data_IF_523670409409
#
_entry.id   IF_523670409409
#
_cell.length_a   1.000
_cell.length_b   1.000
_cell.length_c   1.000
_cell.angle_alpha   90.00
_cell.angle_beta   90.00
_cell.angle_gamma   90.00
#
_symmetry.space_group_name_H-M   'P 1'
#
loop_
_entity.id
_entity.type
_entity.pdbx_description
1 polymer ?
#
# COMPACT_ATOMS: atom_id res chain seq x y z
N UNK A 1 21.64 15.29 16.30
CA UNK A 1 21.28 15.33 14.90
C UNK A 1 20.09 15.43 14.91
N UNK A 2 19.34 15.94 14.29
CA UNK A 2 17.72 16.25 14.09
C UNK A 2 17.21 15.36 12.71
N UNK A 3 16.56 14.45 12.42
CA UNK A 3 16.07 14.04 11.32
C UNK A 3 14.52 14.47 11.27
N UNK A 4 14.66 14.33 10.03
CA UNK A 4 13.31 14.55 9.90
C UNK A 4 13.10 13.20 8.20
N UNK A 5 11.85 12.40 7.94
CA UNK A 5 11.87 11.36 7.54
C UNK A 5 10.23 12.07 6.63
N UNK A 6 10.67 12.08 5.45
CA UNK A 6 9.61 12.47 4.51
C UNK A 6 9.21 11.41 3.66
N UNK A 7 7.86 10.29 4.19
CA UNK A 7 7.53 8.72 3.48
C UNK A 7 6.47 9.51 2.21
N UNK A 8 6.79 9.00 0.83
CA UNK A 8 6.03 9.64 0.10
C UNK A 8 5.46 7.58 -0.28
N UNK A 9 4.56 8.18 -1.42
CA UNK A 9 3.72 6.68 -2.24
C UNK A 9 2.99 5.62 -1.72
N UNK A 10 3.61 4.79 -1.66
CA UNK A 10 3.00 3.74 -1.04
C UNK A 10 3.38 2.92 0.45
N UNK A 11 2.42 1.87 0.88
CA UNK A 11 2.85 1.27 2.15
C UNK A 11 3.87 0.30 2.11
N UNK A 12 4.70 0.24 1.35
CA UNK A 12 6.19 -0.89 0.90
C UNK A 12 6.88 0.21 1.07
N UNK A 13 6.85 1.32 0.72
CA UNK A 13 7.91 2.77 0.79
C UNK A 13 7.74 3.09 2.59
N UNK A 14 6.30 3.26 3.05
CA UNK A 14 6.37 3.12 4.59
C UNK A 14 6.92 2.63 5.72
N UNK A 15 6.46 1.08 5.10
CA UNK A 15 7.94 -0.08 5.66
C UNK A 15 9.17 0.41 5.64
N UNK A 16 9.49 1.08 4.33
CA UNK A 16 11.02 1.06 4.21
C UNK A 16 11.88 2.03 4.89
N UNK A 17 10.24 3.41 5.43
CA UNK A 17 11.14 4.56 6.39
C UNK A 17 10.96 4.50 7.88
N UNK A 18 9.86 3.38 8.03
CA UNK A 18 9.99 3.24 9.53
C UNK A 18 11.02 1.99 9.79
N UNK A 19 11.50 1.18 8.95
CA UNK A 19 12.86 0.42 9.19
C UNK A 19 14.17 1.27 9.36
N UNK A 20 14.14 2.30 8.04
CA UNK A 20 14.77 3.36 8.24
C UNK A 20 15.23 4.15 9.89
N UNK A 21 13.96 4.88 10.07
CA UNK A 21 13.71 5.62 11.60
C UNK A 21 13.91 5.01 12.92
N UNK A 22 13.86 3.05 12.79
CA UNK A 22 14.23 2.56 13.86
C UNK A 22 16.00 2.25 14.03
N UNK A 23 16.01 2.30 12.64
CA UNK A 23 17.92 2.01 12.86
C UNK A 23 18.24 3.49 13.30
N UNK A 24 18.15 4.54 12.97
CA UNK A 24 18.68 5.94 12.73
C UNK A 24 18.30 6.11 14.88
N UNK A 25 16.89 5.74 15.07
CA UNK A 25 16.81 5.74 16.67
C UNK A 25 17.88 4.95 17.25
N UNK A 26 17.99 3.73 17.01
CA UNK A 26 18.77 3.08 17.80
C UNK A 26 20.25 3.43 18.13
N UNK A 27 20.81 4.10 17.23
CA UNK A 27 22.29 4.75 17.18
C UNK A 27 21.79 6.42 17.48
N UNK A 28 21.36 7.04 18.35
CA UNK A 28 21.11 8.12 19.27
C UNK A 28 20.87 9.57 18.00
N UNK A 29 20.49 8.95 16.51
CA UNK A 29 19.39 10.15 16.23
C UNK A 29 18.14 10.43 16.67
N UNK A 30 18.13 12.04 16.91
CA UNK A 30 17.20 12.54 17.47
C UNK A 30 15.68 12.37 16.20
N UNK A 31 14.56 11.96 15.75
CA UNK A 31 13.46 12.10 15.14
C UNK A 31 12.57 13.27 15.17
N UNK A 32 12.50 14.36 14.57
CA UNK A 32 11.80 14.99 14.32
C UNK A 32 10.78 15.54 13.43
N UNK A 33 9.36 15.98 13.52
CA UNK A 33 8.52 16.36 12.55
C UNK A 33 8.31 17.85 12.45
N UNK A 34 9.63 18.36 12.61
CA UNK A 34 9.50 19.79 12.40
C UNK A 34 10.74 20.16 11.62
N UNK A 35 10.37 20.40 9.93
CA UNK A 35 11.12 20.59 9.09
C UNK A 35 12.08 22.09 9.41
N UNK A 36 12.10 22.51 10.10
CA UNK A 36 12.86 23.96 10.70
C UNK A 36 13.93 23.99 11.71
N UNK A 37 13.65 21.92 11.98
CA UNK A 37 14.94 21.97 13.01
C UNK A 37 15.78 20.85 12.74
N UNK A 38 15.27 20.13 11.21
CA UNK A 38 16.17 19.60 11.09
C UNK A 38 17.43 19.37 10.94
N UNK A 39 18.22 18.52 10.84
CA UNK A 39 19.62 18.82 10.27
C UNK A 39 19.83 17.82 9.02
N UNK A 40 19.64 17.23 8.61
CA UNK A 40 19.15 16.11 8.06
C UNK A 40 17.54 15.74 7.72
N UNK A 41 17.33 16.02 5.77
CA UNK A 41 15.94 14.95 5.55
C UNK A 41 16.17 14.31 4.57
N UNK A 42 15.35 13.14 5.00
CA UNK A 42 15.12 12.04 4.34
C UNK A 42 13.79 11.86 3.61
N UNK A 43 13.98 12.04 2.23
CA UNK A 43 12.81 12.01 1.06
C UNK A 43 12.74 10.32 0.52
N UNK A 44 11.51 9.94 1.16
CA UNK A 44 11.71 8.61 0.71
C UNK A 44 10.52 8.35 -0.73
N UNK A 45 11.01 8.31 -2.06
CA UNK A 45 10.63 8.97 -3.25
C UNK A 45 9.54 7.89 -3.57
N UNK A 46 8.14 8.22 -4.17
CA UNK A 46 8.02 7.42 -5.10
C UNK A 46 8.10 7.68 -6.92
N UNK A 47 7.90 6.68 -8.10
CA UNK A 47 7.70 6.87 -8.93
C UNK A 47 7.44 5.97 -10.21
N UNK A 48 6.34 5.40 -9.21
CA UNK A 48 5.37 4.18 -10.15
C UNK A 48 4.08 4.78 -11.49
N UNK A 49 3.83 6.07 -10.78
CA UNK A 49 3.30 6.76 -11.93
C UNK A 49 3.91 8.26 -12.07
N UNK A 50 3.14 9.02 -12.77
CA UNK A 50 3.41 10.10 -13.39
C UNK A 50 3.11 11.13 -12.06
N UNK A 51 1.92 10.85 -11.53
CA UNK A 51 1.53 12.46 -10.32
C UNK A 51 2.52 11.89 -9.46
N UNK A 52 2.61 10.61 -9.14
CA UNK A 52 3.19 10.26 -7.77
C UNK A 52 4.99 10.79 -7.77
N UNK A 53 5.35 10.31 -9.27
CA UNK A 53 6.57 11.60 -9.40
C UNK A 53 6.83 13.03 -9.43
N UNK A 54 5.88 13.12 -9.86
CA UNK A 54 5.95 14.88 -9.44
C UNK A 54 5.53 15.38 -8.27
N UNK A 55 4.40 15.00 -7.44
CA UNK A 55 4.53 14.68 -6.08
C UNK A 55 5.86 14.62 -5.48
N UNK A 56 6.78 13.46 -5.90
CA UNK A 56 7.94 13.73 -5.31
C UNK A 56 9.01 14.40 -5.55
N UNK A 57 8.99 14.94 -6.65
CA UNK A 57 10.29 15.88 -7.37
C UNK A 57 9.94 17.42 -6.65
N UNK A 58 8.38 17.69 -6.53
CA UNK A 58 7.73 19.13 -5.44
C UNK A 58 8.08 19.00 -4.48
N UNK A 59 8.12 17.72 -3.42
CA UNK A 59 8.81 17.92 -2.27
C UNK A 59 9.96 17.76 -2.45
N UNK A 60 10.72 17.25 -2.77
CA UNK A 60 12.42 17.32 -2.75
C UNK A 60 12.66 18.32 -2.79
N UNK A 61 12.31 19.30 -3.71
CA UNK A 61 12.49 20.87 -4.25
C UNK A 61 12.09 21.97 -3.05
N UNK A 62 11.01 21.42 -2.47
CA UNK A 62 10.82 22.03 -1.05
C UNK A 62 11.20 21.58 -0.05
N UNK A 63 12.07 20.89 0.44
CA UNK A 63 12.97 20.55 1.21
C UNK A 63 14.67 21.49 0.79
N UNK A 64 14.70 20.92 -0.55
CA UNK A 64 15.69 21.93 -0.81
C UNK A 64 16.35 23.49 -0.42
N UNK A 65 14.85 24.09 -0.77
CA UNK A 65 15.00 25.78 0.09
C UNK A 65 15.33 25.74 1.34
N UNK A 66 15.54 24.76 1.95
CA UNK A 66 15.46 24.47 3.63
C UNK A 66 17.22 25.14 4.35
N UNK A 67 18.18 24.15 2.60
CA UNK A 67 19.28 24.22 2.61
C UNK A 67 20.29 25.61 2.53
N UNK A 68 19.10 26.27 2.35
CA UNK A 68 19.54 27.65 2.73
C UNK A 68 19.23 28.59 4.14
N UNK A 69 18.70 27.71 4.70
CA UNK A 69 18.35 28.21 6.58
C UNK A 69 19.52 27.27 7.41
N UNK A 70 18.40 25.79 7.98
CA UNK A 70 19.56 24.94 8.46
C UNK A 70 19.87 23.47 8.65
N UNK A 71 19.09 23.34 7.14
CA UNK A 71 19.78 21.71 6.43
C UNK A 71 20.80 22.06 6.22
N UNK A 72 21.42 20.98 6.59
CA UNK A 72 23.25 19.77 5.92
C UNK A 72 22.52 19.35 5.39
N UNK A 73 21.89 18.26 5.17
CA UNK A 73 21.82 17.41 4.14
C UNK A 73 20.41 16.78 3.45
N UNK A 74 19.65 16.70 2.71
CA UNK A 74 19.08 16.56 2.00
C UNK A 74 19.63 15.14 1.21
N UNK A 75 19.05 13.48 1.80
CA UNK A 75 18.72 12.18 1.62
C UNK A 75 17.70 12.05 0.50
N UNK A 76 18.25 11.74 -0.69
CA UNK A 76 16.96 10.86 -1.43
C UNK A 76 16.70 9.21 -1.58
N UNK A 77 16.02 8.76 -1.01
CA UNK A 77 15.72 6.98 -1.28
C UNK A 77 14.37 6.97 -1.97
N UNK A 78 14.18 5.23 -2.12
CA UNK A 78 12.99 4.70 -2.85
C UNK A 78 12.98 4.76 -4.48
N UNK A 79 11.85 4.73 -5.46
CA UNK A 79 11.66 4.72 -6.31
C UNK A 79 12.16 5.52 -7.00
N UNK A 80 12.08 6.99 -6.54
CA UNK A 80 12.61 8.30 -7.80
C UNK A 80 14.21 7.83 -7.74
N UNK A 81 15.10 7.55 -6.31
CA UNK A 81 16.35 7.35 -6.38
C UNK A 81 16.78 6.15 -7.32
N UNK A 82 16.14 5.02 -7.52
CA UNK A 82 16.73 3.95 -7.93
C UNK A 82 16.26 3.80 -9.14
N UNK A 83 15.12 4.45 -10.10
CA UNK A 83 14.80 4.81 -11.70
C UNK A 83 15.68 6.08 -12.02
N UNK A 84 16.59 6.54 -11.63
CA UNK A 84 17.48 8.05 -12.14
C UNK A 84 18.27 7.80 -12.22
N UNK A 85 18.40 7.27 -10.94
CA UNK A 85 19.73 7.43 -10.33
C UNK A 85 20.84 8.53 -10.27
N UNK A 86 22.32 8.70 -11.00
CA UNK A 86 23.32 9.76 -10.57
C UNK A 86 22.21 11.11 -11.70
N UNK A 87 21.50 10.83 -12.15
CA UNK A 87 20.94 11.58 -13.06
C UNK A 87 20.14 12.79 -12.00
N UNK A 88 19.74 12.19 -11.21
CA UNK A 88 18.83 13.30 -9.84
C UNK A 88 19.95 14.26 -9.55
N UNK A 89 20.82 14.28 -9.82
CA UNK A 89 22.16 15.31 -9.18
C UNK A 89 22.24 16.15 -9.87
N UNK A 90 21.84 15.99 -11.14
CA UNK A 90 21.92 17.26 -12.72
C UNK A 90 21.25 18.04 -11.91
N UNK A 91 19.60 17.46 -11.81
CA UNK A 91 18.48 18.27 -12.24
C UNK A 91 18.35 18.72 -10.62
N UNK A 92 18.98 18.23 -9.34
CA UNK A 92 19.02 18.97 -8.22
C UNK A 92 19.71 18.56 -7.25
N UNK A 93 20.78 19.91 -7.65
CA UNK A 93 22.38 19.54 -7.16
C UNK A 93 22.02 20.30 -5.34
N UNK A 94 20.85 20.51 -5.05
CA UNK A 94 21.29 20.38 -3.56
C UNK A 94 21.25 19.10 -2.67
N UNK A 95 21.00 17.98 -3.64
CA UNK A 95 20.84 16.69 -2.82
C UNK A 95 22.13 16.17 -2.80
N UNK A 96 22.46 15.64 -1.24
CA UNK A 96 23.75 15.29 -1.40
C UNK A 96 23.61 13.92 -0.94
N UNK A 97 23.02 13.08 -0.93
CA UNK A 97 22.95 11.79 -1.33
C UNK A 97 21.76 10.65 -1.69
N UNK A 98 22.07 9.63 -2.63
CA UNK A 98 21.02 8.98 -3.25
C UNK A 98 21.12 7.96 -2.56
N UNK A 99 20.04 6.83 -2.20
CA UNK A 99 19.73 5.05 -1.73
C UNK A 99 18.60 4.77 -3.02
N UNK A 100 18.67 3.95 -3.24
CA UNK A 100 18.10 2.80 -3.97
C UNK A 100 17.31 2.46 -3.65
N UNK A 101 16.54 1.68 -3.84
CA UNK A 101 15.44 0.38 -3.60
C UNK A 101 16.05 -0.51 -2.28
N UNK A 102 17.04 -1.28 -2.97
CA UNK A 102 17.73 -2.00 -2.56
C UNK A 102 18.99 -1.84 -1.25
N UNK A 103 18.99 -0.58 -0.76
CA UNK A 103 20.05 0.11 -0.02
C UNK A 103 19.79 0.54 1.17
N UNK A 104 18.30 0.99 1.19
CA UNK A 104 17.89 2.03 2.45
C UNK A 104 18.50 1.71 3.44
N UNK A 105 18.80 0.02 3.84
CA UNK A 105 19.52 -0.26 4.92
C UNK A 105 20.76 -0.04 5.22
N UNK A 106 21.54 0.86 4.54
CA UNK A 106 22.58 1.64 4.63
C UNK A 106 22.40 2.88 5.07
N UNK A 107 21.18 3.64 5.14
CA UNK A 107 21.08 4.61 5.82
C UNK A 107 22.26 5.09 6.71
N UNK A 108 22.00 4.47 7.60
CA UNK A 108 23.54 4.98 8.46
C UNK A 108 24.70 5.37 8.22
N UNK A 109 25.17 4.52 7.10
CA UNK A 109 26.66 4.44 6.22
C UNK A 109 26.82 5.93 5.76
N UNK A 110 25.66 6.25 4.90
CA UNK A 110 25.66 7.32 4.04
C UNK A 110 25.55 8.56 5.43
N UNK A 111 24.39 8.68 6.22
CA UNK A 111 24.50 9.89 7.45
C UNK A 111 25.91 10.16 7.76
N UNK A 112 26.81 8.94 8.44
CA UNK A 112 28.20 8.74 9.01
C UNK A 112 29.47 9.42 7.98
N UNK A 113 29.07 8.70 6.78
CA UNK A 113 29.71 9.28 5.32
C UNK A 113 29.80 10.90 5.18
N UNK A 114 28.54 11.18 5.80
CA UNK A 114 28.21 12.57 4.79
C UNK A 114 28.82 13.70 5.96
N UNK A 115 28.43 13.26 7.12
CA UNK A 115 29.50 14.00 8.38
C UNK A 115 30.73 13.77 8.70
N UNK A 116 31.51 13.00 8.14
CA UNK A 116 32.66 12.79 7.82
C UNK A 116 33.84 13.54 6.81
N UNK A 117 32.57 14.25 5.88
CA UNK A 117 32.76 14.93 4.57
C UNK A 117 32.37 16.54 5.03
N UNK A 118 31.77 16.93 6.21
CA UNK A 118 31.38 18.21 6.84
C UNK A 118 32.74 19.19 6.78
N UNK A 119 32.67 20.53 5.94
CA UNK A 119 33.62 21.22 5.84
C UNK A 119 34.72 20.72 4.80
N UNK A 120 34.05 19.63 4.02
CA UNK A 120 35.16 19.58 2.74
C UNK A 120 34.32 20.27 1.33
N UNK A 121 35.11 21.66 1.03
CA UNK A 121 34.94 22.05 -0.48
C UNK A 121 34.65 21.12 -1.79
N UNK A 122 34.01 21.34 -2.55
CA UNK A 122 33.61 20.45 -3.79
C UNK A 122 33.49 18.66 -2.89
N UNK A 123 33.03 18.27 -1.67
CA UNK A 123 32.63 16.97 -1.90
C UNK A 123 32.13 16.32 -2.68
N UNK A 124 32.14 15.58 -3.15
CA UNK A 124 31.43 14.78 -4.23
C UNK A 124 29.68 14.03 -3.78
N UNK A 125 28.86 13.94 -4.30
CA UNK A 125 27.79 13.64 -3.83
C UNK A 125 27.66 11.95 -3.20
N UNK A 126 26.78 11.53 -2.87
CA UNK A 126 26.93 9.64 -2.23
C UNK A 126 25.86 9.14 -2.89
N UNK A 127 26.75 8.48 -3.49
CA UNK A 127 25.37 7.22 -4.71
C UNK A 127 25.17 5.87 -3.98
N UNK A 128 24.68 5.23 -2.80
CA UNK A 128 24.56 3.55 -3.03
C UNK A 128 23.71 3.00 -3.56
N UNK A 129 23.85 2.24 -4.47
CA UNK A 129 23.60 1.29 -5.54
C UNK A 129 23.28 0.00 -5.65
N UNK A 130 22.94 -0.89 -4.34
CA UNK A 130 23.48 -2.27 -4.29
C UNK A 130 22.70 -3.20 -5.60
N UNK A 131 22.62 -4.32 -5.68
CA UNK A 131 21.94 -5.49 -6.71
C UNK A 131 20.82 -5.51 -6.30
N UNK A 132 19.59 -5.05 -7.57
CA UNK A 132 18.64 -4.77 -7.06
C UNK A 132 17.83 -6.45 -6.91
N UNK A 133 18.23 -7.01 -6.71
CA UNK A 133 17.61 -8.39 -6.62
C UNK A 133 18.24 -8.60 -5.11
N UNK A 134 19.17 -7.98 -3.93
CA UNK A 134 19.47 -8.03 -2.97
C UNK A 134 18.51 -7.77 -2.07
N UNK A 135 18.04 -8.57 -1.06
CA UNK A 135 16.61 -8.26 -0.30
C UNK A 135 17.68 -7.41 0.36
N UNK A 136 16.92 -5.89 1.01
CA UNK A 136 17.65 -5.30 1.95
C UNK A 136 16.89 -5.20 3.07
N UNK A 137 17.27 -5.67 3.95
CA UNK A 137 16.55 -5.40 5.46
C UNK A 137 17.41 -4.97 7.15
N UNK A 138 16.53 -4.38 7.46
CA UNK A 138 17.05 -4.13 8.52
C UNK A 138 16.81 -4.94 10.11
N UNK A 139 17.85 -6.01 10.99
CA UNK A 139 17.33 -6.99 11.57
C UNK A 139 17.76 -6.43 12.72
N UNK A 140 18.45 -5.38 12.84
CA UNK A 140 19.40 -4.92 14.47
C UNK A 140 18.83 -4.17 15.15
N UNK A 141 17.74 -3.73 14.38
CA UNK A 141 16.80 -2.91 15.82
C UNK A 141 15.47 -2.89 14.90
N UNK A 142 14.47 -2.38 15.60
CA UNK A 142 12.97 -2.43 15.69
C UNK A 142 12.33 -1.56 14.86
N UNK A 143 11.54 -1.42 14.20
CA UNK A 143 11.02 -0.31 13.32
C UNK A 143 10.23 0.95 14.20
N UNK A 144 10.07 1.71 13.84
CA UNK A 144 9.79 3.03 14.28
C UNK A 144 7.92 3.16 13.74
N UNK A 145 6.56 2.87 14.53
CA UNK A 145 6.01 2.88 13.63
C UNK A 145 5.42 3.90 13.47
N UNK A 146 4.65 4.44 12.56
CA UNK A 146 4.03 5.63 12.22
C UNK A 146 2.79 5.62 11.39
N UNK A 147 2.40 4.60 10.94
CA UNK A 147 1.14 3.78 10.41
C UNK A 147 0.01 4.47 11.24
N UNK A 148 0.23 4.45 12.99
CA UNK A 148 -0.46 4.66 13.51
C UNK A 148 -0.33 4.03 14.72
N UNK A 149 -1.25 3.70 16.26
CA UNK A 149 -0.84 3.15 17.26
C UNK A 149 -1.52 2.23 17.53
N UNK A 150 -2.56 1.45 16.73
CA UNK A 150 -3.15 0.20 16.62
C UNK A 150 -3.10 -0.84 15.42
N UNK A 151 -2.76 0.09 14.22
CA UNK A 151 -2.88 -0.51 13.15
C UNK A 151 -0.49 -0.30 12.97
N UNK A 152 -0.49 -1.44 11.80
CA UNK A 152 0.75 -1.49 11.10
C UNK A 152 1.13 -2.29 9.66
N UNK A 153 1.62 -1.63 8.95
CA UNK A 153 1.85 -3.04 7.74
C UNK A 153 2.97 -3.78 7.86
N UNK A 154 2.62 -4.74 7.07
CA UNK A 154 4.19 -6.02 7.54
C UNK A 154 4.48 -6.15 5.93
N UNK A 155 5.82 -5.90 5.55
CA UNK A 155 5.94 -6.00 3.92
C UNK A 155 6.91 -7.27 4.02
N UNK A 156 5.81 -8.11 3.59
CA UNK A 156 6.35 -9.77 3.46
C UNK A 156 7.48 -10.19 1.96
N UNK A 157 7.02 -9.23 1.24
CA UNK A 157 7.91 -9.70 0.29
C UNK A 157 8.31 -8.14 -0.60
N UNK A 158 9.78 -8.61 -1.40
CA UNK A 158 9.97 -7.42 -2.57
C UNK A 158 10.26 -7.98 -3.64
N UNK A 159 9.87 -7.39 -4.82
CA UNK A 159 9.99 -7.25 -5.97
C UNK A 159 8.82 -7.99 -6.83
N UNK A 160 8.79 -8.34 -8.14
CA UNK A 160 8.03 -8.88 -8.86
C UNK A 160 8.53 -9.05 -10.43
N UNK A 161 7.46 -10.95 -10.28
CA UNK A 161 8.14 -11.59 -11.34
C UNK A 161 6.98 -11.22 -12.61
N UNK A 162 5.81 -10.43 -12.72
CA UNK A 162 4.97 -10.84 -13.57
C UNK A 162 4.90 -9.85 -14.54
N UNK A 163 6.29 -9.14 -14.67
CA UNK A 163 6.29 -8.29 -16.14
C UNK A 163 5.16 -7.57 -16.70
N UNK A 164 4.12 -7.18 -15.78
CA UNK A 164 2.93 -6.62 -16.82
C UNK A 164 3.52 -5.51 -17.51
N UNK A 165 2.64 -5.47 -18.68
CA UNK A 165 3.37 -4.36 -19.89
C UNK A 165 3.73 -2.81 -19.42
N UNK A 166 2.75 -2.54 -18.73
CA UNK A 166 2.37 -1.12 -17.93
C UNK A 166 3.58 -0.72 -16.66
N UNK A 167 4.37 -2.00 -16.56
CA UNK A 167 4.52 -1.64 -15.02
C UNK A 167 5.79 -2.20 -14.56
N UNK A 168 6.67 -0.64 -14.57
CA UNK A 168 7.81 -0.33 -14.17
C UNK A 168 8.35 -1.04 -12.75
N UNK A 169 8.01 -1.26 -11.92
CA UNK A 169 7.66 -2.69 -10.97
C UNK A 169 9.61 -3.31 -10.91
N UNK A 170 9.34 -4.34 -11.96
CA UNK A 170 10.49 -4.81 -11.89
C UNK A 170 12.15 -4.35 -12.10
N UNK A 171 11.85 -3.31 -12.54
CA UNK A 171 13.00 -2.27 -13.22
C UNK A 171 13.67 -1.65 -12.16
N UNK A 172 12.30 -1.53 -11.06
CA UNK A 172 12.57 -0.32 -9.66
C UNK A 172 13.21 -1.20 -8.48
N UNK A 173 12.29 -2.50 -8.33
CA UNK A 173 12.82 -2.86 -7.04
C UNK A 173 12.96 -4.86 -7.17
N UNK A 174 12.96 -4.83 -8.67
CA UNK A 174 13.37 -6.18 -8.93
C UNK A 174 12.87 -7.41 -8.76
N UNK A 175 13.47 -8.72 -9.10
CA UNK A 175 12.82 -9.64 -8.86
C UNK A 175 11.68 -10.23 -7.18
N UNK A 176 11.23 -11.10 -7.47
CA UNK A 176 10.31 -11.38 -6.37
C UNK A 176 11.31 -11.92 -5.42
N UNK A 177 11.60 -11.61 -4.14
CA UNK A 177 11.92 -11.98 -2.83
C UNK A 177 11.32 -11.54 -1.77
N UNK A 178 10.81 -13.01 -0.99
CA UNK A 178 9.97 -13.38 0.22
C UNK A 178 10.94 -12.63 0.98
N UNK A 179 9.83 -11.82 2.45
CA UNK A 179 10.83 -12.19 3.66
C UNK A 179 10.89 -13.72 4.54
N UNK A 180 12.28 -14.24 5.14
CA UNK A 180 11.93 -15.42 5.93
C UNK A 180 11.00 -15.22 6.79
N UNK A 181 9.57 -16.20 7.14
CA UNK A 181 8.83 -15.92 8.25
C UNK A 181 9.53 -15.86 9.39
N UNK A 182 10.35 -16.40 10.45
CA UNK A 182 10.86 -16.08 11.33
C UNK A 182 11.46 -14.92 11.82
N UNK A 183 11.66 -13.97 10.74
CA UNK A 183 11.81 -12.32 10.47
C UNK A 183 10.71 -12.06 10.76
N UNK A 184 9.30 -12.24 9.95
CA UNK A 184 8.27 -11.55 10.03
C UNK A 184 7.65 -11.58 11.18
N UNK A 185 7.43 -13.22 12.04
CA UNK A 185 6.85 -13.12 13.12
C UNK A 185 7.60 -12.31 14.33
N UNK A 186 9.02 -12.25 14.13
CA UNK A 186 9.83 -11.39 15.52
C UNK A 186 9.30 -10.00 15.42
N UNK A 187 8.97 -9.60 14.24
CA UNK A 187 8.38 -8.30 13.65
C UNK A 187 7.25 -7.86 13.93
N UNK A 188 6.12 -8.73 13.80
CA UNK A 188 4.97 -8.89 14.71
C UNK A 188 4.65 -9.21 16.00
N UNK A 189 5.15 -9.44 17.00
CA UNK A 189 6.06 -9.79 17.67
C UNK A 189 5.92 -8.37 18.74
N UNK A 190 6.98 -7.61 17.67
CA UNK A 190 7.31 -6.38 18.28
C UNK A 190 6.00 -5.39 18.00
N UNK A 191 5.84 -5.38 16.87
CA UNK A 191 4.38 -4.69 16.78
C UNK A 191 3.38 -4.58 17.44
N UNK A 192 2.98 -6.30 17.62
CA UNK A 192 1.71 -6.34 19.22
C UNK A 192 2.46 -5.72 20.49
N UNK A 193 4.16 -5.88 20.93
CA UNK A 193 4.03 -5.44 21.99
C UNK A 193 3.91 -3.79 22.10
N UNK A 194 3.73 -3.12 20.97
CA UNK A 194 3.83 -1.52 20.83
C UNK A 194 2.46 -1.01 20.77
N UNK A 195 1.47 -2.44 20.66
CA UNK A 195 -0.28 -2.05 20.79
C UNK A 195 -0.63 -1.99 19.18
N UNK A 196 0.07 -2.68 18.02
CA UNK A 196 -0.44 -3.09 16.92
C UNK A 196 -1.36 -4.31 17.62
N UNK A 197 -3.10 -3.82 16.75
CA UNK A 197 -3.91 -4.83 16.71
C UNK A 197 -4.45 -5.41 15.26
N UNK A 198 -4.22 -4.44 14.41
CA UNK A 198 -4.46 -4.86 13.07
C UNK A 198 -3.41 -4.37 12.17
N UNK A 199 -2.93 -5.77 11.41
CA UNK A 199 -1.34 -6.27 10.62
C UNK A 199 -2.01 -6.17 9.16
N UNK A 200 -1.89 -5.25 8.52
CA UNK A 200 -2.22 -5.22 6.86
C UNK A 200 -0.68 -6.01 6.65
N UNK A 201 -0.66 -6.61 5.92
CA UNK A 201 0.20 -7.65 4.74
C UNK A 201 0.45 -6.81 3.24
N UNK A 202 1.68 -6.71 3.36
CA UNK A 202 1.71 -5.82 1.90
C UNK A 202 2.60 -6.67 1.15
N UNK A 203 3.34 -6.44 -0.15
CA UNK A 203 3.77 -6.86 -1.04
C UNK A 203 3.58 -6.05 -2.28
N UNK A 204 4.37 -6.22 -3.39
CA UNK A 204 3.91 -6.09 -4.51
C UNK A 204 3.54 -6.60 -5.27
N UNK A 205 3.13 -8.29 -5.09
CA UNK A 205 2.78 -9.60 -5.08
C UNK A 205 2.48 -10.58 -3.40
N UNK A 206 1.11 -10.21 -2.98
CA UNK A 206 1.28 -10.81 -1.74
C UNK A 206 1.46 -12.29 -1.71
N UNK A 207 0.67 -12.71 -3.01
CA UNK A 207 -0.29 -14.09 -3.07
C UNK A 207 0.93 -15.38 -3.27
N UNK A 208 2.04 -14.87 -4.06
CA UNK A 208 3.37 -15.75 -4.05
C UNK A 208 4.17 -15.81 -3.49
N UNK A 209 4.01 -15.51 -1.39
CA UNK A 209 5.02 -15.35 -0.37
C UNK A 209 5.71 -17.16 -0.76
N UNK A 210 6.61 -17.01 0.04
CA UNK A 210 7.45 -18.23 0.20
C UNK A 210 7.81 -19.15 -0.88
N UNK A 211 7.20 -18.73 -2.02
CA UNK A 211 7.54 -19.73 -3.40
C UNK A 211 9.60 -19.61 -3.70
N UNK A 212 9.74 -18.13 -3.47
CA UNK A 212 11.07 -18.68 -4.25
C UNK A 212 11.88 -19.36 -2.62
N UNK A 213 11.57 -18.89 -1.42
CA UNK A 213 12.23 -19.52 -0.23
C UNK A 213 11.86 -21.09 0.17
N UNK A 214 10.81 -21.72 0.05
CA UNK A 214 10.54 -22.72 0.46
C UNK A 214 9.78 -23.54 -0.95
N UNK A 215 9.90 -22.89 -1.98
CA UNK A 215 9.43 -24.17 -3.26
C UNK A 215 8.30 -24.19 -3.34
N UNK A 216 7.10 -23.35 -2.44
CA UNK A 216 5.44 -23.63 -2.55
C UNK A 216 5.15 -22.21 -2.26
N UNK A 217 3.90 -21.97 -2.64
CA UNK A 217 3.23 -20.65 -1.59
C UNK A 217 2.86 -21.24 -0.50
N UNK A 218 3.10 -20.01 0.72
CA UNK A 218 2.95 -20.08 2.28
C UNK A 218 2.25 -19.17 2.84
N UNK A 219 1.29 -18.07 2.00
CA UNK A 219 0.90 -17.33 2.62
C UNK A 219 -0.33 -17.44 3.98
N UNK A 220 -0.54 -18.36 3.62
CA UNK A 220 -1.52 -19.24 4.04
C UNK A 220 -1.39 -20.01 5.34
N UNK A 221 -0.35 -20.66 5.32
CA UNK A 221 0.81 -20.48 6.21
C UNK A 221 0.81 -19.72 7.35
N UNK A 222 1.74 -17.88 6.72
CA UNK A 222 2.32 -17.20 7.04
C UNK A 222 1.04 -16.19 8.24
N UNK A 223 -0.17 -16.58 7.38
CA UNK A 223 -1.75 -15.71 8.64
C UNK A 223 -1.60 -16.53 9.56
N UNK A 224 -1.78 -18.15 9.30
CA UNK A 224 -1.99 -18.72 10.34
C UNK A 224 -0.88 -18.74 11.28
N UNK A 225 0.24 -18.81 11.14
CA UNK A 225 1.44 -18.48 12.57
C UNK A 225 1.26 -16.63 13.05
N UNK A 226 1.23 -15.78 12.08
CA UNK A 226 0.67 -14.39 12.71
C UNK A 226 -0.62 -14.19 13.79
N UNK A 227 -1.36 -15.13 13.27
CA UNK A 227 -3.10 -15.39 13.98
C UNK A 227 -2.54 -15.16 15.30
N UNK A 228 -1.39 -16.72 15.84
CA UNK A 228 -1.23 -16.92 16.92
C UNK A 228 -0.32 -16.08 17.86
N UNK A 229 -0.03 -14.66 17.71
CA UNK A 229 0.11 -13.93 18.00
C UNK A 229 -0.29 -13.12 18.95
N UNK A 230 -0.14 -12.92 20.39
CA UNK A 230 -1.19 -12.28 21.36
C UNK A 230 -1.11 -10.62 20.99
N UNK A 231 -2.16 -10.02 21.31
CA UNK A 231 -2.73 -8.82 20.60
C UNK A 231 -2.96 -8.15 19.33
N UNK A 232 -2.58 -9.38 18.04
CA UNK A 232 -3.19 -9.32 16.63
C UNK A 232 -4.60 -9.94 17.01
N UNK A 233 -5.28 -8.41 16.39
CA UNK A 233 -6.86 -9.01 16.00
C UNK A 233 -6.96 -8.77 14.84
N UNK A 234 -6.66 -8.39 13.53
CA UNK A 234 -6.87 -8.23 12.24
C UNK A 234 -6.18 -8.64 11.82
N UNK A 235 -6.08 -9.53 10.95
CA UNK A 235 -4.65 -9.66 9.27
C UNK A 235 -5.76 -9.20 8.02
N UNK A 236 -5.03 -7.93 7.58
CA UNK A 236 -6.23 -7.95 6.17
C UNK A 236 -4.98 -8.04 4.90
N UNK A 237 -5.42 -8.61 3.76
CA UNK A 237 -4.27 -9.27 2.82
C UNK A 237 -4.24 -7.81 1.98
N UNK A 238 -3.35 -7.46 1.41
CA UNK A 238 -3.63 -6.45 0.24
C UNK A 238 -2.67 -6.85 -0.99
N UNK A 239 -2.95 -6.10 -2.62
CA UNK A 239 -2.10 -6.84 -3.67
C UNK A 239 -2.21 -8.08 -3.78
N UNK A 240 -3.42 -8.85 -3.75
CA UNK A 240 -3.08 -10.35 -4.00
C UNK A 240 -4.07 -10.74 -5.18
N UNK A 241 -2.78 -10.74 -6.35
CA UNK A 241 -3.20 -11.36 -7.75
C UNK A 241 -4.44 -12.48 -8.08
N UNK A 242 -5.38 -12.17 -9.06
CA UNK A 242 -5.76 -13.20 -9.36
C UNK A 242 -5.94 -14.63 -9.66
N UNK A 243 -4.83 -14.58 -10.70
CA UNK A 243 -4.18 -16.06 -10.70
C UNK A 243 -3.28 -16.59 -10.32
N UNK A 244 -3.07 -16.29 -8.88
CA UNK A 244 -2.42 -16.58 -7.64
C UNK A 244 -2.87 -17.28 -6.42
N UNK A 245 -3.86 -16.91 -6.49
CA UNK A 245 -4.75 -17.29 -5.42
C UNK A 245 -4.72 -18.44 -5.50
N UNK A 246 -5.21 -19.82 -4.71
CA UNK A 246 -5.41 -20.86 -4.40
C UNK A 246 -6.30 -21.40 -3.30
N UNK A 247 -5.99 -22.86 -3.17
CA UNK A 247 -7.39 -23.31 -2.43
C UNK A 247 -6.85 -23.19 -0.94
N UNK A 248 -5.80 -23.16 -0.22
CA UNK A 248 -5.62 -23.10 0.83
C UNK A 248 -5.67 -21.92 1.23
N UNK A 249 -5.40 -20.79 0.36
CA UNK A 249 -5.60 -19.45 0.84
C UNK A 249 -6.93 -19.34 0.96
N UNK A 250 -7.94 -19.84 0.17
CA UNK A 250 -9.31 -19.55 0.44
C UNK A 250 -9.96 -19.96 1.22
N UNK A 251 -9.15 -21.57 1.43
CA UNK A 251 -10.25 -22.32 3.17
C UNK A 251 -9.59 -21.21 4.29
N UNK A 252 -8.43 -20.83 3.92
CA UNK A 252 -8.09 -19.75 4.89
C UNK A 252 -8.84 -18.68 5.58
N UNK A 253 -9.49 -18.24 4.80
CA UNK A 253 -10.84 -16.92 5.21
C UNK A 253 -11.49 -17.77 5.86
N UNK A 254 -11.89 -18.69 5.13
CA UNK A 254 -13.27 -19.76 6.37
C UNK A 254 -12.59 -19.95 7.57
N UNK A 255 -11.23 -20.20 7.72
CA UNK A 255 -10.90 -21.40 9.02
C UNK A 255 -10.16 -20.42 10.34
N UNK A 256 -10.08 -19.31 9.66
CA UNK A 256 -9.00 -18.11 10.59
C UNK A 256 -9.53 -16.97 10.83
N UNK A 257 -10.01 -17.15 11.84
CA UNK A 257 -11.11 -16.09 12.41
C UNK A 257 -10.42 -14.45 12.55
N UNK A 258 -9.11 -13.90 12.62
CA UNK A 258 -8.32 -13.17 12.38
C UNK A 258 -8.32 -12.56 10.89
N UNK A 259 -8.11 -13.27 9.95
CA UNK A 259 -8.30 -13.22 9.09
C UNK A 259 -9.36 -12.43 9.26
N UNK A 260 -9.30 -10.64 8.33
CA UNK A 260 -10.57 -10.09 7.82
C UNK A 260 -11.27 -10.79 6.15
N UNK A 261 -12.35 -11.24 5.91
CA UNK A 261 -13.69 -11.14 5.11
C UNK A 261 -13.07 -9.77 4.14
N UNK A 262 -11.74 -9.98 3.52
CA UNK A 262 -11.55 -8.74 3.16
C UNK A 262 -10.27 -8.94 2.10
N UNK A 263 -10.58 -8.99 0.89
CA UNK A 263 -9.46 -8.77 -0.36
C UNK A 263 -9.21 -8.13 -1.36
N UNK A 264 -7.78 -7.61 -1.09
CA UNK A 264 -7.55 -6.22 -2.71
C UNK A 264 -6.52 -7.32 -3.86
N UNK A 265 -6.92 -7.21 -4.70
CA UNK A 265 -7.36 -8.25 -5.65
C UNK A 265 -7.73 -7.32 -7.17
N UNK A 266 -6.28 -6.44 -7.55
CA UNK A 266 -6.14 -6.13 -8.23
C UNK A 266 -5.89 -6.72 -9.86
N UNK A 267 -7.20 -6.63 -10.83
CA UNK A 267 -7.51 -7.59 -11.77
C UNK A 267 -6.88 -6.66 -13.07
N UNK A 268 -7.15 -5.19 -12.88
CA UNK A 268 -6.64 -4.02 -14.28
C UNK A 268 -7.64 -4.31 -15.35
N UNK A 269 -8.30 -4.97 -15.61
CA UNK A 269 -9.09 -5.23 -16.73
C UNK A 269 -10.12 -6.53 -16.44
N UNK A 270 -10.99 -6.61 -17.33
CA UNK A 270 -12.34 -8.26 -17.69
C UNK A 270 -11.98 -8.43 -18.62
N UNK A 271 -11.39 -7.96 -20.04
CA UNK A 271 -11.46 -8.86 -21.18
C UNK A 271 -10.04 -9.36 -21.44
N UNK A 272 -10.22 -10.82 -22.25
CA UNK A 272 -9.23 -11.50 -22.45
C UNK A 272 -8.00 -10.88 -23.39
N UNK A 273 -8.54 -10.22 -24.03
CA UNK A 273 -7.84 -9.68 -25.26
C UNK A 273 -6.59 -7.99 -24.83
N UNK A 274 -6.94 -7.68 -23.66
CA UNK A 274 -6.54 -6.25 -22.87
C UNK A 274 -6.18 -7.25 -21.77
N UNK A 275 -6.15 -7.54 -20.85
CA UNK A 275 -5.36 -8.97 -20.01
C UNK A 275 -4.38 -9.46 -20.53
N UNK A 276 -4.30 -10.11 -21.89
CA UNK A 276 -3.29 -10.38 -22.64
C UNK A 276 -2.25 -9.42 -23.36
N UNK A 277 -2.75 -8.51 -23.49
CA UNK A 277 -1.79 -7.38 -24.14
C UNK A 277 -1.08 -6.35 -22.64
N UNK A 278 -1.75 -6.37 -21.71
CA UNK A 278 -1.44 -6.11 -20.24
C UNK A 278 -0.08 -7.03 -19.43
N UNK A 279 -0.09 -8.47 -20.34
CA UNK A 279 0.87 -9.19 -19.91
C UNK A 279 0.53 -10.22 -18.75
N UNK A 280 -0.90 -10.23 -18.49
CA UNK A 280 -1.49 -10.85 -17.10
C UNK A 280 -1.80 -12.19 -17.62
N UNK A 281 -1.55 -13.43 -16.78
CA UNK A 281 -2.18 -14.80 -16.81
C UNK A 281 -2.75 -15.26 -16.85
N UNK A 282 -4.16 -14.31 -16.91
CA UNK A 282 -5.69 -14.94 -16.41
C UNK A 282 -6.15 -14.65 -17.21
N UNK A 283 -7.44 -14.62 -17.18
CA UNK A 283 -8.51 -14.25 -18.05
C UNK A 283 -10.03 -14.24 -17.02
N UNK A 284 -11.21 -13.53 -18.29
CA UNK A 284 -12.37 -13.34 -17.14
C UNK A 284 -12.62 -14.72 -16.87
N UNK A 285 -13.10 -15.69 -17.08
CA UNK A 285 -13.44 -16.97 -16.84
C UNK A 285 -13.28 -17.15 -15.37
N UNK A 286 -11.25 -17.34 -15.46
CA UNK A 286 -10.42 -17.55 -14.46
C UNK A 286 -10.80 -16.51 -13.17
N UNK A 287 -11.19 -15.46 -13.21
CA UNK A 287 -11.22 -14.17 -12.54
C UNK A 287 -12.56 -14.53 -11.66
N UNK A 288 -13.62 -14.46 -12.84
CA UNK A 288 -15.29 -15.16 -12.09
C UNK A 288 -14.92 -16.62 -11.01
N UNK A 289 -14.21 -17.21 -11.79
CA UNK A 289 -14.23 -18.78 -10.89
C UNK A 289 -13.44 -18.36 -9.19
N UNK A 290 -12.64 -17.69 -9.10
CA UNK A 290 -11.67 -16.90 -8.36
C UNK A 290 -12.96 -16.36 -7.20
N UNK A 291 -13.67 -15.38 -7.62
CA UNK A 291 -14.62 -14.51 -6.97
C UNK A 291 -15.80 -15.60 -6.69
N UNK A 292 -15.62 -16.66 -7.63
CA UNK A 292 -17.00 -17.50 -7.10
C UNK A 292 -16.42 -18.25 -5.76
N UNK A 293 -15.29 -18.50 -5.82
CA UNK A 293 -15.03 -19.41 -4.93
C UNK A 293 -14.68 -18.98 -3.70
N UNK A 294 -14.03 -17.93 -3.39
CA UNK A 294 -13.83 -16.66 -2.47
C UNK A 294 -15.56 -15.98 -1.90
N UNK A 295 -16.22 -16.11 -1.79
CA UNK A 295 -17.73 -15.72 -1.80
C UNK A 295 -18.17 -17.26 -1.04
N UNK A 296 -17.71 -18.35 -1.94
CA UNK A 296 -17.84 -19.67 -1.17
C UNK A 296 -17.91 -19.61 -0.13
N UNK A 297 -16.57 -19.31 0.13
CA UNK A 297 -15.99 -19.66 1.13
C UNK A 297 -16.25 -18.86 3.00
N UNK A 298 -16.45 -17.44 2.01
CA UNK A 298 -16.65 -16.60 3.05
C UNK A 298 -17.39 -15.72 2.12
N UNK A 299 -18.83 -15.89 2.37
CA UNK A 299 -20.08 -15.36 1.69
C UNK A 299 -20.54 -13.66 2.27
N UNK A 300 -19.75 -13.21 2.86
CA UNK A 300 -19.61 -11.57 3.21
C UNK A 300 -18.76 -11.09 3.22
N UNK A 301 -17.58 -11.89 2.30
CA UNK A 301 -16.39 -11.58 1.87
C UNK A 301 -16.23 -9.72 0.76
N UNK A 302 -15.52 -8.94 1.47
CA UNK A 302 -15.64 -7.81 0.77
C UNK A 302 -14.24 -7.72 -0.40
N UNK A 303 -14.78 -7.91 -1.65
CA UNK A 303 -13.64 -8.10 -2.37
C UNK A 303 -13.44 -6.69 -3.42
N UNK A 304 -12.28 -6.21 -3.14
CA UNK A 304 -11.80 -4.84 -3.79
C UNK A 304 -10.81 -5.13 -4.92
N UNK A 305 -10.58 -4.30 -5.80
CA UNK A 305 -9.70 -4.74 -6.79
C UNK A 305 -9.69 -2.93 -7.47
N UNK A 306 -8.36 -2.74 -8.68
CA UNK A 306 -8.04 -1.88 -9.34
C UNK A 306 -7.93 -2.09 -10.55
N UNK A 307 -8.63 -1.38 -11.58
CA UNK A 307 -8.61 -0.83 -13.08
C UNK A 307 -8.00 -0.16 -13.52
N UNK A 308 -7.52 -0.01 -14.58
CA UNK A 308 -7.09 0.17 -15.95
C UNK A 308 -8.06 0.92 -17.13
N UNK A 309 -8.28 2.24 -17.35
CA UNK A 309 -9.05 2.66 -18.30
C UNK A 309 -8.20 3.04 -19.02
N UNK A 310 -8.59 2.81 -20.44
CA UNK A 310 -7.39 3.89 -21.56
C UNK A 310 -6.41 2.75 -22.04
N UNK A 311 -6.41 1.67 -21.60
CA UNK A 311 -4.66 0.93 -22.13
C UNK A 311 -5.00 0.76 -23.43
N UNK A 312 -3.68 1.24 -23.87
CA UNK A 312 -3.63 1.07 -25.27
C UNK A 312 -3.87 -0.87 -26.04
N UNK A 313 -5.01 -0.32 -26.85
CA UNK A 313 -5.76 -0.96 -28.03
C UNK A 313 -7.29 -1.09 -27.13
N UNK A 314 -7.45 -0.87 -26.09
CA UNK A 314 -8.97 -0.60 -25.70
C UNK A 314 -9.58 -0.16 -26.32
N UNK A 315 -10.83 -0.98 -26.87
CA UNK A 315 -12.10 -0.11 -27.73
C UNK A 315 -13.53 0.04 -26.77
N UNK A 316 -14.21 0.67 -27.95
CA UNK A 316 -15.89 0.84 -26.62
C UNK A 316 -16.26 -0.30 -26.42
N UNK A 317 -16.38 -1.53 -27.05
CA UNK A 317 -16.68 -2.36 -27.27
C UNK A 317 -15.77 -3.49 -25.29
N UNK A 318 -14.75 -3.07 -25.53
CA UNK A 318 -13.88 -3.55 -24.39
C UNK A 318 -14.27 -3.12 -22.93
N UNK A 319 -14.62 -1.54 -22.98
CA UNK A 319 -15.04 -0.55 -22.00
C UNK A 319 -16.49 -1.02 -21.62
N UNK A 320 -17.54 -1.17 -22.61
CA UNK A 320 -18.87 -1.87 -22.64
C UNK A 320 -18.60 -3.06 -21.53
N UNK A 321 -17.63 -4.08 -22.42
CA UNK A 321 -17.83 -5.20 -21.59
C UNK A 321 -17.26 -5.26 -19.89
N UNK A 322 -16.00 -4.54 -20.12
CA UNK A 322 -15.82 -4.34 -18.54
C UNK A 322 -17.18 -3.31 -17.81
N UNK A 323 -18.11 -2.76 -18.01
CA UNK A 323 -19.06 -2.52 -17.45
C UNK A 323 -20.10 -3.68 -17.12
N UNK A 324 -20.06 -4.06 -18.00
CA UNK A 324 -21.37 -5.08 -17.64
C UNK A 324 -20.71 -6.14 -17.05
N UNK A 325 -19.31 -6.35 -17.05
CA UNK A 325 -18.50 -7.23 -15.75
C UNK A 325 -18.95 -7.07 -14.36
N UNK A 326 -19.02 -5.63 -14.54
CA UNK A 326 -18.96 -5.30 -12.85
C UNK A 326 -19.85 -5.19 -12.18
N UNK A 327 -21.17 -4.77 -13.19
CA UNK A 327 -22.48 -4.90 -13.07
C UNK A 327 -23.01 -6.18 -12.78
N UNK A 328 -22.60 -7.59 -12.87
CA UNK A 328 -22.29 -8.69 -12.61
C UNK A 328 -22.01 -9.09 -11.80
N UNK A 329 -20.83 -8.42 -11.33
CA UNK A 329 -19.89 -9.03 -10.36
C UNK A 329 -20.13 -8.58 -9.07
N UNK A 330 -20.88 -7.37 -9.04
CA UNK A 330 -20.83 -6.34 -8.37
C UNK A 330 -19.41 -6.62 -6.79
N UNK A 331 -18.32 -6.19 -7.56
CA UNK A 331 -17.25 -5.94 -7.03
C UNK A 331 -17.86 -4.96 -5.32
N UNK A 332 -17.17 -4.73 -4.27
CA UNK A 332 -17.41 -4.11 -3.22
C UNK A 332 -16.81 -2.79 -2.90
N UNK A 333 -15.45 -2.54 -3.61
CA UNK A 333 -14.69 -1.78 -3.74
C UNK A 333 -13.91 -1.56 -4.88
N UNK A 334 -13.99 -0.98 -5.87
CA UNK A 334 -13.26 -0.36 -7.19
C UNK A 334 -12.55 0.92 -7.49
N UNK A 335 -11.12 1.17 -7.57
CA UNK A 335 -10.41 1.80 -7.77
C UNK A 335 -10.12 1.57 -9.34
N UNK A 336 -10.21 3.07 -10.23
CA UNK A 336 -9.90 3.18 -11.67
C UNK A 336 -8.91 3.99 -11.63
N UNK A 337 -7.87 3.90 -12.17
CA UNK A 337 -7.00 4.83 -12.89
C UNK A 337 -7.27 4.54 -14.51
N UNK A 338 -6.44 6.13 -15.06
CA UNK A 338 -6.51 5.76 -16.59
C UNK A 338 -5.01 5.45 -16.73
N UNK A 339 -4.60 4.77 -17.41
CA UNK A 339 -3.31 4.14 -17.77
C UNK A 339 -2.20 5.15 -18.09
N UNK A 340 -1.27 5.04 -16.96
CA UNK A 340 -0.47 6.31 -17.22
C UNK A 340 1.03 5.72 -18.31
N UNK A 341 1.76 6.40 -19.43
CA UNK A 341 2.25 6.01 -20.13
C UNK A 341 3.61 6.09 -19.68
N UNK A 342 4.27 5.32 -19.07
CA UNK A 342 6.09 4.85 -18.17
C UNK A 342 6.90 4.92 -19.17
N UNK A 343 7.62 5.54 -19.25
CA UNK A 343 8.78 5.25 -20.42
C UNK A 343 9.89 4.08 -19.50
N UNK A 344 10.60 3.26 -20.44
CA UNK A 344 11.16 2.04 -20.33
C UNK A 344 9.46 0.58 -20.33
N UNK A 345 8.37 1.47 -20.10
CA UNK A 345 7.57 0.04 -20.05
C UNK A 345 7.25 -0.67 -21.71
N UNK A 346 7.19 -1.87 -22.19
CA UNK A 346 6.55 -2.18 -23.40
C UNK A 346 5.17 -1.74 -24.02
N UNK A 347 4.22 -1.23 -22.68
CA UNK A 347 2.95 -0.63 -23.01
C UNK A 347 3.31 0.62 -23.50
N UNK A 348 3.94 1.50 -23.21
CA UNK A 348 4.43 2.38 -23.56
C UNK A 348 4.88 2.71 -25.04
N UNK A 349 5.07 1.94 -26.01
CA UNK A 349 5.62 1.78 -27.09
C UNK A 349 4.35 0.97 -28.21
N UNK A 350 3.52 1.14 -27.69
CA UNK A 350 2.21 0.11 -28.26
C UNK A 350 1.23 0.77 -29.34
N UNK A 351 0.84 0.49 -30.29
CA UNK A 351 0.21 1.48 -31.04
C UNK A 351 -1.10 1.27 -30.47
N UNK A 352 -1.84 1.77 -31.09
CA UNK A 352 -3.48 2.28 -30.61
C UNK A 352 -3.79 3.02 -29.12
N UNK A 353 -2.75 4.11 -28.70
CA UNK A 353 -2.74 4.61 -27.38
C UNK A 353 -3.86 5.39 -27.52
N UNK A 354 -4.40 5.46 -26.15
CA UNK A 354 -5.67 6.15 -26.18
C UNK A 354 -5.92 7.32 -25.92
N UNK A 355 -6.14 8.33 -26.16
CA UNK A 355 -6.13 9.82 -25.89
C UNK A 355 -6.59 10.00 -24.57
N UNK A 356 -6.00 10.78 -23.75
CA UNK A 356 -6.50 11.11 -21.86
C UNK A 356 -7.81 11.28 -21.86
N UNK A 357 -8.65 11.97 -22.58
CA UNK A 357 -9.96 12.86 -22.78
C UNK A 357 -10.94 11.51 -23.03
N UNK A 358 -10.61 9.98 -23.40
CA UNK A 358 -11.53 9.41 -23.63
C UNK A 358 -11.25 8.58 -22.24
N UNK A 359 -9.60 7.96 -21.75
CA UNK A 359 -9.49 7.54 -20.80
C UNK A 359 -10.17 8.17 -19.58
N UNK A 360 -9.65 9.68 -19.57
CA UNK A 360 -11.12 10.12 -18.12
C UNK A 360 -11.98 10.14 -18.09
N UNK A 361 -12.65 9.89 -19.80
CA UNK A 361 -14.27 9.86 -19.56
C UNK A 361 -14.77 8.27 -19.47
N UNK A 362 -14.30 6.94 -19.58
CA UNK A 362 -14.29 5.80 -19.49
C UNK A 362 -13.85 5.56 -18.10
N UNK A 363 -12.77 6.43 -17.53
CA UNK A 363 -12.99 6.00 -15.89
C UNK A 363 -13.94 6.75 -15.06
N UNK A 364 -14.55 7.59 -15.39
CA UNK A 364 -15.36 8.39 -14.98
C UNK A 364 -16.86 7.51 -14.63
N UNK A 365 -16.87 6.74 -16.09
CA UNK A 365 -18.30 6.29 -16.35
C UNK A 365 -18.08 5.20 -15.34
N UNK A 366 -17.07 4.27 -15.30
CA UNK A 366 -17.18 3.30 -14.54
C UNK A 366 -16.99 2.94 -12.74
N UNK A 367 -16.93 4.46 -12.67
CA UNK A 367 -16.85 5.05 -11.44
C UNK A 367 -17.90 5.36 -10.73
N UNK A 368 -18.96 5.77 -11.76
CA UNK A 368 -20.07 6.13 -11.50
C UNK A 368 -21.44 4.99 -11.60
N UNK A 369 -20.66 4.03 -12.35
CA UNK A 369 -21.75 2.15 -12.03
C UNK A 369 -21.00 2.04 -10.79
N UNK A 370 -19.73 2.02 -10.30
CA UNK A 370 -19.48 1.33 -8.84
C UNK A 370 -19.77 2.17 -7.96
N UNK A 371 -19.88 3.48 -7.84
CA UNK A 371 -20.96 4.13 -6.85
C UNK A 371 -21.96 3.73 -6.55
N UNK A 372 -23.27 3.38 -7.73
CA UNK A 372 -24.68 2.76 -7.58
C UNK A 372 -24.05 1.35 -6.70
N UNK A 373 -23.46 0.43 -6.99
CA UNK A 373 -23.01 -0.74 -6.63
C UNK A 373 -22.90 -1.04 -5.22
N UNK A 374 -21.97 0.26 -5.21
CA UNK A 374 -21.16 0.47 -3.42
C UNK A 374 -22.56 0.82 -2.77
N UNK A 375 -23.39 2.12 -2.92
CA UNK A 375 -24.36 2.07 -2.72
C UNK A 375 -25.72 1.11 -2.27
N UNK A 376 -26.09 0.40 -3.16
CA UNK A 376 -26.81 -0.53 -3.04
C UNK A 376 -26.10 -1.79 -1.86
N UNK A 377 -24.98 -2.46 -2.17
CA UNK A 377 -24.45 -3.04 -1.35
C UNK A 377 -24.54 -2.67 0.47
N UNK A 378 -24.07 -1.09 0.27
CA UNK A 378 -23.95 -0.87 1.81
C UNK A 378 -25.32 -0.56 2.22
N UNK A 379 -26.13 -0.31 1.54
CA UNK A 379 -27.80 -0.45 1.81
C UNK A 379 -28.21 -1.58 2.64
N UNK A 380 -27.72 -2.47 2.19
CA UNK A 380 -28.01 -4.33 3.04
C UNK A 380 -27.25 -4.09 4.20
N UNK A 381 -26.27 -3.17 4.74
CA UNK A 381 -26.05 -3.11 6.30
C UNK A 381 -26.79 -2.53 7.26
N UNK A 382 -27.93 -1.61 6.95
CA UNK A 382 -28.59 -0.57 7.16
C UNK A 382 -29.58 -1.47 8.63
N UNK A 383 -29.33 -1.15 9.55
CA UNK A 383 -30.09 -2.06 10.97
C UNK A 383 -29.19 -3.01 11.40
N UNK A 384 -27.99 -3.53 10.73
CA UNK A 384 -27.45 -4.18 11.30
C UNK A 384 -25.71 -4.20 11.99
N UNK A 385 -25.46 -4.64 13.53
CA UNK A 385 -24.47 -4.21 14.00
C UNK A 385 -23.54 -5.12 13.31
N UNK A 386 -22.26 -3.89 13.00
CA UNK A 386 -20.71 -4.06 12.71
C UNK A 386 -19.87 -3.97 13.83
N UNK A 387 -18.80 -4.65 13.91
CA UNK A 387 -17.57 -4.19 14.54
C UNK A 387 -16.63 -2.91 13.42
N UNK A 388 -16.60 -2.39 14.31
CA UNK A 388 -15.79 -1.13 13.50
C UNK A 388 -14.62 -0.46 14.97
N UNK A 389 -13.29 -0.87 14.35
CA UNK A 389 -12.36 -0.32 15.31
C UNK A 389 -12.00 1.35 14.63
N UNK A 390 -11.95 2.08 15.58
CA UNK A 390 -12.03 3.52 16.06
C UNK A 390 -10.53 3.83 15.49
N UNK A 391 -10.45 5.07 14.64
CA UNK A 391 -9.03 5.32 14.10
C UNK A 391 -9.21 6.94 14.75
N UNK A 392 -9.86 7.64 15.21
CA UNK A 392 -9.98 9.01 15.84
C UNK A 392 -11.15 10.24 16.20
N UNK A 393 -11.13 10.80 16.33
CA UNK A 393 -12.32 12.17 16.56
C UNK A 393 -12.36 12.94 15.81
N UNK A 394 -13.80 12.92 14.79
CA UNK A 394 -13.50 14.61 14.14
C UNK A 394 -14.22 15.40 15.00
N UNK A 395 -13.46 16.28 15.35
CA UNK A 395 -14.21 17.74 16.38
C UNK A 395 -14.69 18.62 15.35
N UNK A 396 -14.92 18.33 13.90
CA UNK A 396 -15.62 19.60 13.23
C UNK A 396 -16.89 18.85 13.25
N UNK A 397 -17.02 17.56 13.00
CA UNK A 397 -18.51 16.94 12.93
C UNK A 397 -18.66 16.25 14.17
N UNK A 398 -18.06 16.52 15.58
CA UNK A 398 -18.31 16.00 16.51
C UNK A 398 -18.77 13.89 16.56
N UNK A 399 -17.90 13.64 15.61
CA UNK A 399 -17.87 12.15 15.78
C UNK A 399 -16.83 11.41 16.14
N UNK A 400 -16.79 10.23 16.13
CA UNK A 400 -15.87 9.21 15.73
C UNK A 400 -15.77 8.43 14.54
N UNK A 401 -14.41 8.19 14.32
CA UNK A 401 -14.12 7.61 12.73
C UNK A 401 -13.51 6.72 12.76
N UNK A 402 -13.91 5.39 12.01
CA UNK A 402 -13.40 4.62 11.89
C UNK A 402 -13.63 3.45 10.91
N UNK A 403 -13.27 2.41 11.21
CA UNK A 403 -13.57 1.28 9.73
C UNK A 403 -13.84 0.18 10.77
N UNK A 404 -14.75 -0.71 9.00
CA UNK A 404 -15.03 -2.38 9.55
C UNK A 404 -13.99 -3.12 8.70
N UNK A 405 -14.12 -4.15 9.31
CA UNK A 405 -13.38 -5.34 8.13
C UNK A 405 -13.55 -5.09 6.47
N UNK A 406 -14.77 -4.85 5.99
CA UNK A 406 -14.61 -4.38 4.59
C UNK A 406 -14.09 -3.31 3.90
N UNK A 407 -12.93 -2.41 4.59
CA UNK A 407 -12.29 -1.01 4.10
C UNK A 407 -10.95 -1.14 4.46
N UNK A 408 -10.12 -1.41 4.22
CA UNK A 408 -8.98 -1.08 3.72
C UNK A 408 -8.12 0.69 4.32
N UNK A 409 -7.28 1.11 5.44
CA UNK A 409 -6.75 2.01 6.17
C UNK A 409 -6.34 2.68 4.66
N UNK A 410 -7.06 4.34 5.05
CA UNK A 410 -6.50 5.27 3.95
C UNK A 410 -6.84 5.07 2.60
N UNK A 411 -7.92 3.89 2.21
CA UNK A 411 -8.32 3.65 0.61
C UNK A 411 -9.86 3.60 0.43
N UNK A 412 -10.03 3.04 1.63
CA UNK A 412 -11.76 2.32 1.36
C UNK A 412 -12.44 3.76 2.41
N UNK A 413 -13.75 2.93 2.18
CA UNK A 413 -14.59 3.70 3.06
C UNK A 413 -15.21 4.08 4.75
N UNK A 414 -15.34 5.24 5.31
CA UNK A 414 -15.00 5.11 6.89
C UNK A 414 -16.73 4.87 7.36
N UNK A 415 -16.59 4.95 9.18
CA UNK A 415 -17.84 4.90 9.72
C UNK A 415 -17.78 5.93 10.66
N UNK A 416 -18.67 6.90 10.36
CA UNK A 416 -18.98 7.48 10.93
C UNK A 416 -19.99 7.42 12.50
N UNK A 417 -19.00 7.34 13.48
CA UNK A 417 -19.39 7.02 14.91
C UNK A 417 -20.11 7.90 15.74
N UNK A 418 -21.58 7.79 16.16
CA UNK A 418 -22.30 8.89 17.22
C UNK A 418 -22.07 8.13 18.65
N UNK A 419 -21.40 8.52 19.38
CA UNK A 419 -21.03 7.81 20.68
C UNK A 419 -21.15 9.15 21.61
N UNK A 420 -21.75 9.16 22.95
CA UNK A 420 -21.90 10.55 24.12
C UNK A 420 -20.39 9.95 25.18
N UNK A 421 -19.54 8.80 24.96
CA UNK A 421 -18.93 8.56 26.29
C UNK A 421 -17.01 8.37 24.33
N UNK A 422 -16.20 8.72 25.49
CA UNK A 422 -15.19 8.45 24.79
C UNK A 422 -14.40 7.36 24.58
N UNK A 423 -13.97 7.53 23.28
CA UNK A 423 -13.70 6.10 22.66
C UNK A 423 -11.97 6.32 22.36
N UNK A 424 -11.23 5.24 22.47
CA UNK A 424 -9.84 5.37 21.75
C UNK A 424 -9.59 4.70 20.56
N UNK A 425 -8.45 5.44 20.16
CA UNK A 425 -8.28 5.23 18.65
C UNK A 425 -7.73 3.24 18.72
N UNK A 426 -8.37 2.62 18.14
CA UNK A 426 -7.99 0.84 18.30
C UNK A 426 -8.86 0.32 19.06
N UNK A 427 -9.88 0.90 19.15
CA UNK A 427 -10.91 0.31 20.53
C UNK A 427 -11.80 -0.18 19.21
N UNK A 428 -12.17 -1.26 19.02
CA UNK A 428 -13.11 -2.62 18.15
C UNK A 428 -14.25 -2.19 19.33
N UNK A 429 -15.61 -1.48 18.36
CA UNK A 429 -16.71 -1.14 18.93
C UNK A 429 -18.13 -1.70 17.89
N UNK A 430 -19.12 -2.63 19.16
CA UNK A 430 -19.82 -2.76 18.00
C UNK A 430 -20.88 -1.63 17.92
N UNK A 431 -21.25 -1.44 16.34
CA UNK A 431 -21.53 -0.48 16.01
C UNK A 431 -23.02 -0.47 15.46
N UNK A 432 -24.49 -0.05 15.13
CA UNK A 432 -25.46 -0.32 14.84
C UNK A 432 -25.34 0.44 13.34
N UNK A 433 -25.10 0.20 12.19
CA UNK A 433 -25.32 1.09 10.75
C UNK A 433 -26.91 1.49 10.72
N UNK A 434 -26.81 2.60 10.87
CA UNK A 434 -28.38 3.66 10.62
C UNK A 434 -28.44 4.28 9.23
N UNK A 435 -27.41 4.67 8.70
CA UNK A 435 -27.31 5.15 7.69
C UNK A 435 -26.20 5.20 6.69
N UNK A 436 -26.14 4.91 5.11
CA UNK A 436 -25.06 4.72 4.44
C UNK A 436 -24.91 5.68 3.28
N UNK A 437 -23.81 5.85 3.09
CA UNK A 437 -23.59 6.51 1.46
C UNK A 437 -22.66 5.32 0.37
N UNK A 438 -22.72 5.95 -0.66
CA UNK A 438 -21.94 4.93 -1.61
C UNK A 438 -20.46 4.62 -1.00
N UNK A 439 -19.67 5.27 0.01
CA UNK A 439 -18.52 4.69 0.37
C UNK A 439 -18.37 4.39 1.92
N UNK A 440 -19.27 5.96 2.58
CA UNK A 440 -19.08 5.82 4.30
C UNK A 440 -20.44 5.11 4.34
N UNK A 441 -20.35 5.21 5.87
CA UNK A 441 -21.79 4.95 6.79
C UNK A 441 -21.78 5.67 8.34
N UNK A 442 -22.67 5.46 8.50
CA UNK A 442 -22.98 6.12 9.87
C UNK A 442 -24.02 5.38 10.59
N UNK A 443 -23.16 5.18 11.99
CA UNK A 443 -23.69 4.17 13.16
C UNK A 443 -23.97 4.96 14.44
N UNK A 444 -24.42 4.26 15.38
CA UNK A 444 -24.09 4.61 16.73
C UNK A 444 -23.90 3.43 17.72
N UNK A 445 -23.26 3.58 18.52
CA UNK A 445 -22.79 2.90 19.67
C UNK A 445 -23.98 1.92 20.05
N UNK A 446 -23.46 -0.16 20.14
CA UNK A 446 -24.87 -0.67 20.80
C UNK A 446 -24.22 -1.16 22.09
N UNK A 447 -24.72 -0.02 23.24
CA UNK A 447 -24.62 -0.58 24.95
C UNK A 447 -25.11 -2.07 24.82
N UNK A 448 -24.49 -2.93 25.57
CA UNK A 448 -24.93 -4.00 26.47
C UNK A 448 -26.37 -3.59 26.97
N UNK A 449 -26.09 -2.47 27.82
CA UNK A 449 -27.16 -2.08 28.65
C UNK A 449 -28.51 -1.98 28.38
N UNK A 450 -28.86 -2.03 27.25
CA UNK A 450 -30.20 -1.70 26.30
C UNK A 450 -30.88 -3.19 26.17
N UNK A 451 -30.40 -4.41 26.46
CA UNK A 451 -31.79 -5.81 26.10
C UNK A 451 -32.33 -5.89 27.84
#
# INVERSE_FOLDING_TARGET
MNILMVSLGCDKNLCDSEAMLGLLAKHNYNITNDEQEADAIIVNTCSFIKDAMEESVNTVLEMAKLKQQNLKYLIVTGCMAQRFKDEIFDEIPEIDACLGTSSFDKILDVIEELKARDGIEDAEEISVYDDIDRLATITESNKVITSGTFMGYLKIAEGCDKFCTYCVIPHIRGHYRSVPMEQLLKETEYMASQGIEELVLVAQETTCYGKDLYGEKRLHVLVRELAKIDGIKWIRLMYCYPEEIYDELINCFKEEPKLLHYIDMPMQHSEDAILKRMGRRTDRASIETVIGKLREAAPDIAIRTSLIAGFPGETQEDHEALMAFLDEQELDRVGVFTYSREDGTPAATFENQIDEETAEQWRNEIMELQQEISLDKNETFVGKIMQVIIEGYSSDDDVYVGRTYRDAPGVDGLVFVNCDYELMSGQIVDVRINEVGPYDMIGGIVDESAE
#
